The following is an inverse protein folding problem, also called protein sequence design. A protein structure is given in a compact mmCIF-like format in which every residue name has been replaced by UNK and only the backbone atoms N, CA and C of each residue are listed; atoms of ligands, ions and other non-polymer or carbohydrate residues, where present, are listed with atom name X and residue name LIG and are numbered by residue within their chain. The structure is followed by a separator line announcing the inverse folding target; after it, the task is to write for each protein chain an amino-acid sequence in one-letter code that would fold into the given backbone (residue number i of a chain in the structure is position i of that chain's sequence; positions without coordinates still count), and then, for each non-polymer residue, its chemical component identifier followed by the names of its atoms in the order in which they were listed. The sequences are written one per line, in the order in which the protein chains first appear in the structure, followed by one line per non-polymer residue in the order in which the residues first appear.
data_IF_311739349265
#
_entry.id   IF_311739349265
#
_cell.length_a   1.000
_cell.length_b   1.000
_cell.length_c   1.000
_cell.angle_alpha   90.00
_cell.angle_beta   90.00
_cell.angle_gamma   90.00
#
_symmetry.space_group_name_H-M   'P 1'
#
loop_
_entity.id
_entity.type
_entity.pdbx_description
1 polymer ?
#
# COMPACT_ATOMS: atom_id res chain seq x y z
N UNK A 1 21.51 -14.47 2.19
CA UNK A 1 21.03 -13.01 2.56
C UNK A 1 20.48 -13.30 4.01
N UNK A 2 20.23 -12.74 5.17
CA UNK A 2 19.17 -12.69 6.37
C UNK A 2 18.27 -12.17 5.97
N UNK A 3 17.23 -12.46 6.31
CA UNK A 3 15.87 -11.26 6.17
C UNK A 3 15.14 -11.41 7.30
N UNK A 4 14.80 -10.23 8.06
CA UNK A 4 14.01 -10.24 9.21
C UNK A 4 12.40 -9.63 8.73
N UNK A 5 11.06 -10.07 9.16
CA UNK A 5 9.79 -9.80 8.94
C UNK A 5 9.21 -9.22 10.58
N UNK A 6 9.25 -8.32 10.50
CA UNK A 6 8.77 -7.73 11.66
C UNK A 6 7.23 -7.30 11.99
N UNK A 7 6.57 -8.34 12.69
CA UNK A 7 5.04 -7.90 12.49
C UNK A 7 4.64 -8.89 12.04
N UNK A 8 5.36 -10.29 11.68
CA UNK A 8 4.86 -11.44 10.81
C UNK A 8 3.59 -12.17 11.30
N UNK A 9 3.12 -12.00 12.82
CA UNK A 9 1.83 -12.53 13.20
C UNK A 9 0.72 -11.45 11.97
N UNK A 10 0.78 -10.27 11.87
CA UNK A 10 0.16 -9.54 11.51
C UNK A 10 -0.65 -9.97 10.17
N UNK A 11 -1.63 -9.18 9.41
CA UNK A 11 -2.13 -9.54 8.25
C UNK A 11 -1.20 -9.18 7.65
N UNK A 12 -0.97 -8.13 7.09
CA UNK A 12 0.61 -7.22 6.25
C UNK A 12 1.83 -8.10 6.31
N UNK A 13 1.98 -8.37 7.25
CA UNK A 13 3.05 -9.25 7.76
C UNK A 13 3.23 -10.85 7.40
N UNK A 14 2.02 -11.73 7.62
CA UNK A 14 1.76 -12.91 6.97
C UNK A 14 1.48 -12.82 5.66
N UNK A 15 1.24 -12.01 4.50
CA UNK A 15 1.39 -11.61 3.26
C UNK A 15 2.79 -11.31 2.99
N UNK A 16 3.14 -10.46 3.62
CA UNK A 16 4.68 -10.57 3.23
C UNK A 16 5.59 -11.54 3.32
N UNK A 17 5.30 -12.33 4.11
CA UNK A 17 5.76 -13.86 3.90
C UNK A 17 5.20 -14.58 2.84
N UNK A 18 4.22 -14.61 2.90
CA UNK A 18 3.12 -15.33 1.37
C UNK A 18 4.02 -14.70 0.38
N UNK A 19 4.02 -13.04 0.13
CA UNK A 19 4.75 -13.18 -1.37
C UNK A 19 6.24 -13.00 -1.69
N UNK A 20 7.17 -13.02 -0.18
CA UNK A 20 8.30 -13.40 -0.33
C UNK A 20 8.32 -15.18 -0.83
N UNK A 21 7.54 -15.82 -0.85
CA UNK A 21 7.52 -17.17 -1.03
C UNK A 21 7.15 -17.13 -2.36
N UNK A 22 5.91 -17.15 -2.90
CA UNK A 22 5.68 -16.67 -4.00
C UNK A 22 6.48 -15.71 -5.33
N UNK A 23 7.11 -14.96 -4.68
CA UNK A 23 8.22 -14.49 -5.87
C UNK A 23 9.68 -14.95 -5.78
N UNK A 24 9.86 -16.49 -4.64
CA UNK A 24 11.07 -16.54 -5.02
C UNK A 24 12.44 -16.30 -4.42
N UNK A 25 11.90 -15.02 -3.80
CA UNK A 25 13.08 -14.44 -3.14
C UNK A 25 14.09 -15.48 -2.15
N UNK A 26 15.42 -15.36 -2.33
CA UNK A 26 16.56 -16.02 -1.88
C UNK A 26 16.82 -15.61 -0.43
N UNK A 27 16.17 -16.54 0.36
CA UNK A 27 16.59 -16.00 1.71
C UNK A 27 17.38 -17.54 2.44
N UNK A 28 18.88 -16.70 2.74
CA UNK A 28 19.39 -18.44 3.66
C UNK A 28 18.91 -18.13 4.74
N UNK A 29 18.58 -17.17 5.85
CA UNK A 29 18.07 -17.39 7.09
C UNK A 29 17.10 -16.34 7.45
N UNK A 30 15.71 -16.90 7.39
CA UNK A 30 14.48 -16.00 7.93
C UNK A 30 14.07 -15.88 9.26
N UNK A 31 13.98 -14.60 9.75
CA UNK A 31 13.77 -14.31 10.94
C UNK A 31 12.01 -13.56 11.30
N UNK A 32 11.29 -14.61 12.09
CA UNK A 32 10.38 -13.65 12.27
C UNK A 32 9.99 -13.21 13.65
N UNK A 33 9.67 -12.13 13.55
CA UNK A 33 9.70 -11.25 14.81
C UNK A 33 8.53 -11.06 14.75
N UNK A 34 7.55 -10.52 15.79
CA UNK A 34 6.71 -9.91 16.64
C UNK A 34 6.44 -9.03 18.00
N UNK A 35 5.70 -8.94 18.28
CA UNK A 35 5.47 -8.26 20.15
C UNK A 35 5.33 -9.18 20.91
N UNK A 36 5.69 -9.16 22.18
CA UNK A 36 6.17 -10.27 23.02
C UNK A 36 4.67 -11.13 23.38
N UNK A 37 3.16 -10.27 23.32
CA UNK A 37 2.19 -11.37 23.19
C UNK A 37 2.42 -12.55 21.88
N UNK A 38 3.36 -12.59 21.37
CA UNK A 38 3.23 -13.72 19.97
C UNK A 38 4.74 -14.53 19.92
N UNK A 39 5.51 -14.02 20.87
CA UNK A 39 6.92 -14.66 20.83
C UNK A 39 6.62 -16.17 21.31
N UNK A 40 7.01 -17.08 20.39
CA UNK A 40 7.14 -18.55 20.80
C UNK A 40 5.89 -19.28 19.83
N UNK A 41 5.35 -18.17 19.04
CA UNK A 41 4.18 -19.39 18.17
C UNK A 41 4.41 -19.56 16.93
N UNK A 42 4.53 -20.44 16.23
CA UNK A 42 5.24 -21.14 15.38
C UNK A 42 4.10 -20.46 13.72
N UNK A 43 5.17 -20.51 13.04
CA UNK A 43 4.91 -19.92 11.74
C UNK A 43 5.37 -20.87 10.46
N UNK A 44 4.78 -21.68 9.63
CA UNK A 44 5.19 -22.08 8.63
C UNK A 44 5.47 -21.44 7.53
N UNK A 45 6.74 -21.43 6.82
CA UNK A 45 7.32 -20.42 5.74
C UNK A 45 7.85 -21.71 4.43
N UNK A 46 7.89 -21.99 3.50
CA UNK A 46 8.67 -22.74 2.32
C UNK A 46 8.66 -23.95 2.86
N UNK A 47 7.58 -24.45 3.96
CA UNK A 47 7.92 -26.01 4.22
C UNK A 47 8.57 -26.19 5.65
N UNK A 48 9.12 -25.07 6.55
CA UNK A 48 9.79 -25.16 7.67
C UNK A 48 8.81 -24.27 8.97
N UNK A 49 8.78 -24.99 9.95
CA UNK A 49 8.44 -23.99 10.91
C UNK A 49 9.57 -22.99 11.59
N UNK A 50 9.04 -21.98 11.75
CA UNK A 50 10.12 -21.20 12.27
C UNK A 50 9.52 -20.21 13.74
N UNK A 51 9.97 -20.21 14.81
CA UNK A 51 9.38 -19.67 16.50
C UNK A 51 9.53 -18.26 15.91
N UNK A 52 8.67 -17.30 16.46
CA UNK A 52 8.67 -16.37 16.82
C UNK A 52 9.57 -15.87 17.37
N UNK A 53 9.92 -15.11 17.12
CA UNK A 53 11.05 -14.11 18.49
C UNK A 53 10.84 -12.91 18.73
N UNK A 54 11.60 -12.39 19.44
CA UNK A 54 11.33 -10.55 20.12
C UNK A 54 11.53 -10.19 19.17
N UNK A 55 11.63 -8.67 19.02
CA UNK A 55 12.32 -7.45 18.08
C UNK A 55 13.82 -7.41 18.32
N UNK A 56 14.12 -7.38 20.14
CA UNK A 56 15.04 -7.19 20.21
C UNK A 56 16.32 -8.64 20.03
N UNK A 57 15.47 -9.35 20.07
CA UNK A 57 16.42 -11.05 19.39
C UNK A 57 16.32 -11.09 17.67
N UNK A 58 15.69 -10.61 16.99
CA UNK A 58 15.80 -10.21 15.82
C UNK A 58 16.95 -9.09 15.39
N UNK A 59 17.61 -7.86 16.30
CA UNK A 59 18.32 -6.99 16.11
C UNK A 59 19.60 -7.53 16.51
N UNK A 60 19.61 -8.99 17.54
CA UNK A 60 20.70 -9.40 18.08
C UNK A 60 21.47 -10.57 16.53
N UNK A 61 20.77 -10.38 15.81
CA UNK A 61 20.49 -11.76 15.00
C UNK A 61 21.07 -10.85 14.06
N UNK A 62 21.01 -9.92 13.72
CA UNK A 62 21.56 -8.89 12.49
C UNK A 62 21.63 -9.47 11.18
N UNK A 63 20.19 -9.00 10.68
CA UNK A 63 19.74 -9.01 9.40
C UNK A 63 20.02 -8.12 8.39
N UNK A 64 20.62 -8.76 7.54
CA UNK A 64 20.67 -7.46 6.11
C UNK A 64 19.28 -7.01 6.14
N UNK A 65 18.54 -7.26 5.54
CA UNK A 65 16.78 -6.58 5.41
C UNK A 65 16.06 -6.74 6.39
N UNK A 66 15.46 -5.96 6.64
CA UNK A 66 14.06 -5.77 7.81
C UNK A 66 13.02 -5.28 7.04
N UNK A 67 12.01 -6.03 6.79
CA UNK A 67 10.72 -5.53 6.42
C UNK A 67 10.00 -5.59 7.81
N UNK A 68 9.14 -4.22 8.37
CA UNK A 68 8.23 -3.75 8.88
C UNK A 68 7.26 -4.05 8.68
N UNK A 69 5.87 -4.69 9.44
CA UNK A 69 4.46 -4.33 9.45
C UNK A 69 4.29 -4.02 10.88
N UNK A 70 4.94 -3.52 11.78
CA UNK A 70 4.77 -3.32 13.34
C UNK A 70 3.78 -2.48 13.53
N UNK A 71 3.18 -1.45 13.05
CA UNK A 71 3.00 0.13 13.06
C UNK A 71 3.76 0.95 13.49
N UNK A 72 3.83 2.19 13.27
CA UNK A 72 4.24 3.25 13.74
C UNK A 72 5.26 3.80 14.94
N UNK A 73 4.71 3.21 16.15
CA UNK A 73 4.97 3.47 17.10
C UNK A 73 6.41 2.84 17.50
N UNK A 74 5.99 1.04 16.93
CA UNK A 74 7.14 0.17 16.71
C UNK A 74 7.89 0.63 16.10
N UNK A 75 7.83 1.14 14.78
CA UNK A 75 8.61 1.45 13.72
C UNK A 75 9.46 2.92 14.43
N UNK A 76 8.84 3.61 15.50
CA UNK A 76 10.29 4.69 15.78
C UNK A 76 10.46 3.70 16.65
N UNK A 77 10.59 2.99 16.99
CA UNK A 77 11.65 2.58 18.30
C UNK A 77 12.60 2.05 17.92
N UNK A 78 12.14 1.22 17.20
CA UNK A 78 12.99 -0.11 16.61
C UNK A 78 13.80 0.22 15.34
N UNK A 79 13.23 0.48 14.03
CA UNK A 79 13.56 0.48 12.70
C UNK A 79 14.99 1.54 13.04
N UNK A 80 15.40 2.27 13.75
CA UNK A 80 16.85 2.78 14.24
C UNK A 80 18.35 2.36 14.37
N UNK A 81 17.71 1.10 15.24
CA UNK A 81 18.43 0.38 16.13
C UNK A 81 19.08 -0.58 14.91
N UNK A 82 18.19 -1.10 14.28
CA UNK A 82 18.30 -1.77 13.02
C UNK A 82 19.53 -1.16 11.49
N UNK A 83 18.89 0.08 11.74
CA UNK A 83 19.63 1.13 10.66
C UNK A 83 21.25 1.22 11.68
N UNK A 84 21.41 1.28 13.27
CA UNK A 84 22.34 1.65 13.57
C UNK A 84 23.49 0.14 13.54
N UNK A 85 23.07 -1.01 13.21
CA UNK A 85 23.88 -2.16 12.75
C UNK A 85 24.06 -2.89 11.63
N UNK A 86 23.44 -1.65 10.40
CA UNK A 86 23.38 -1.75 9.21
C UNK A 86 22.46 -2.58 8.55
N UNK A 87 21.48 -2.86 8.75
CA UNK A 87 20.52 -3.60 8.44
C UNK A 87 19.39 -2.31 7.51
N UNK A 88 18.90 -3.05 6.40
CA UNK A 88 18.27 -2.08 5.59
C UNK A 88 16.95 -2.45 5.99
N UNK A 89 15.69 -1.34 6.73
CA UNK A 89 14.70 -1.06 7.10
C UNK A 89 13.71 -0.92 5.97
N UNK A 90 12.76 -1.77 6.13
CA UNK A 90 11.49 -1.17 4.71
C UNK A 90 10.30 -1.17 5.75
N UNK A 91 10.46 0.00 5.87
CA UNK A 91 8.87 0.42 6.99
C UNK A 91 7.55 0.49 6.16
N UNK A 92 6.23 -0.29 6.53
CA UNK A 92 4.87 -0.08 5.76
C UNK A 92 4.28 0.39 6.65
N UNK A 93 4.79 1.59 7.93
CA UNK A 93 3.71 2.16 8.56
C UNK A 93 3.83 3.47 8.12
N UNK A 94 3.25 4.32 8.24
CA UNK A 94 3.64 5.82 8.49
C UNK A 94 4.39 6.61 9.09
N UNK A 95 5.29 5.78 9.65
CA UNK A 95 5.92 6.53 10.85
C UNK A 95 7.63 7.52 10.08
N UNK A 96 7.83 7.25 8.48
CA UNK A 96 8.97 7.36 7.85
C UNK A 96 8.67 8.40 7.18
N UNK A 97 7.30 8.07 6.10
CA UNK A 97 7.11 8.35 5.07
C UNK A 97 7.36 10.26 4.96
N UNK A 98 7.11 11.09 5.65
CA UNK A 98 7.12 12.42 5.20
C UNK A 98 8.90 12.93 5.53
N UNK A 99 9.36 11.89 6.46
CA UNK A 99 10.70 12.84 6.70
C UNK A 99 11.79 12.90 5.41
N UNK A 100 12.15 13.87 5.79
CA UNK A 100 12.65 14.84 4.82
C UNK A 100 14.50 13.61 3.82
N UNK A 101 14.87 13.30 5.05
CA UNK A 101 15.82 12.08 5.18
C UNK A 101 15.52 10.49 4.63
N UNK A 102 14.36 10.10 4.35
CA UNK A 102 14.02 8.64 4.06
C UNK A 102 13.29 8.64 2.96
N UNK A 103 13.27 7.67 2.39
CA UNK A 103 13.14 7.93 0.85
C UNK A 103 11.75 6.91 0.60
N UNK A 104 10.81 7.74 0.04
CA UNK A 104 9.52 6.61 -0.09
C UNK A 104 9.14 5.94 -1.36
N UNK A 105 8.74 4.77 -1.60
CA UNK A 105 9.27 3.88 -2.70
C UNK A 105 8.50 3.37 -3.28
N UNK A 106 8.24 3.53 -4.44
CA UNK A 106 6.98 2.67 -5.11
C UNK A 106 8.39 2.16 -6.22
N UNK A 107 9.13 1.00 -6.33
CA UNK A 107 9.89 0.92 -7.14
C UNK A 107 9.93 0.91 -8.77
N UNK A 108 8.80 0.56 -9.08
CA UNK A 108 8.74 0.74 -10.53
C UNK A 108 8.79 2.43 -11.21
N UNK A 109 8.58 3.27 -10.05
CA UNK A 109 8.85 5.00 -10.25
C UNK A 109 9.86 5.78 -9.48
N UNK A 110 10.68 5.37 -8.30
CA UNK A 110 11.89 6.00 -8.25
C UNK A 110 12.64 5.24 -6.87
N UNK A 111 12.60 3.78 -7.49
CA UNK A 111 14.21 3.16 -6.71
C UNK A 111 15.17 4.07 -6.54
N UNK A 112 15.64 4.92 -7.98
CA UNK A 112 17.05 5.61 -7.59
C UNK A 112 17.25 6.38 -6.62
N UNK A 113 16.05 6.82 -5.64
CA UNK A 113 16.14 7.33 -4.69
C UNK A 113 16.81 6.92 -3.26
N UNK A 114 16.63 5.42 -3.96
CA UNK A 114 17.72 4.38 -2.34
C UNK A 114 19.67 4.51 -2.70
N UNK A 115 19.74 4.99 -1.45
CA UNK A 115 21.41 4.71 -1.85
C UNK A 115 22.00 3.85 -0.88
N UNK A 116 23.41 3.38 -0.65
CA UNK A 116 24.31 2.64 -0.12
C UNK A 116 23.83 3.41 1.88
N UNK A 117 23.91 4.70 2.18
CA UNK A 117 23.71 5.32 3.21
C UNK A 117 22.44 5.43 3.59
N UNK A 118 21.26 4.59 3.11
CA UNK A 118 19.76 4.86 3.44
C UNK A 118 19.40 3.44 3.81
N UNK A 119 19.19 3.48 5.37
CA UNK A 119 19.30 2.47 6.09
C UNK A 119 17.52 2.32 6.23
N UNK A 120 17.01 3.01 6.15
CA UNK A 120 15.10 3.46 6.82
C UNK A 120 14.29 3.94 5.26
N UNK A 121 13.88 3.04 4.31
CA UNK A 121 13.38 2.85 3.29
C UNK A 121 11.92 2.95 3.93
N UNK A 122 10.74 4.21 3.58
CA UNK A 122 9.14 3.86 3.50
C UNK A 122 8.57 2.94 2.48
N UNK A 123 7.23 2.69 2.22
CA UNK A 123 6.70 2.05 2.15
C UNK A 123 5.38 2.82 1.58
N UNK A 124 4.93 3.35 0.89
CA UNK A 124 3.83 4.32 0.94
C UNK A 124 2.76 3.89 1.78
N UNK A 125 1.53 4.80 1.83
CA UNK A 125 0.24 4.27 1.60
C UNK A 125 0.06 3.75 0.22
N UNK A 126 -1.20 2.56 0.69
CA UNK A 126 -1.83 1.76 -0.03
C UNK A 126 -2.24 2.14 -1.25
N UNK A 127 -3.65 3.24 -1.30
CA UNK A 127 -4.32 3.78 -2.04
C UNK A 127 -2.97 5.05 -2.75
N UNK A 128 -1.98 5.83 -2.27
CA UNK A 128 -0.95 6.41 -2.36
C UNK A 128 -0.03 5.19 -3.80
N UNK A 129 0.14 4.52 -3.59
CA UNK A 129 1.08 3.27 -4.46
C UNK A 129 0.31 3.15 -5.87
N UNK A 130 -1.36 2.34 -5.36
CA UNK A 130 -2.05 2.15 -6.72
C UNK A 130 -2.26 3.18 -7.70
N UNK A 131 -2.51 4.49 -7.22
CA UNK A 131 -2.92 5.98 -7.49
C UNK A 131 -1.51 6.27 -8.66
N UNK A 132 -0.33 6.18 -7.69
CA UNK A 132 1.15 6.80 -8.54
C UNK A 132 1.25 5.94 -9.53
N UNK A 133 1.20 4.72 -9.70
CA UNK A 133 1.82 3.14 -10.22
C UNK A 133 0.62 3.91 -11.57
N UNK A 134 -0.25 4.65 -11.54
CA UNK A 134 -1.17 4.77 -12.97
C UNK A 134 -0.70 6.25 -13.66
N UNK A 135 -0.42 6.40 -12.29
CA UNK A 135 -0.25 8.48 -12.69
C UNK A 135 1.03 8.48 -13.31
N UNK A 136 2.17 7.96 -12.71
CA UNK A 136 3.75 7.77 -13.60
C UNK A 136 3.43 8.23 -14.71
N UNK A 137 3.82 7.41 -15.45
CA UNK A 137 4.33 7.70 -16.62
C UNK A 137 2.81 8.98 -17.56
N UNK A 138 1.50 9.27 -17.04
CA UNK A 138 0.56 10.52 -17.61
C UNK A 138 1.52 11.71 -17.23
N UNK A 139 2.10 11.85 -15.71
CA UNK A 139 2.96 13.06 -15.15
C UNK A 139 3.89 13.11 -16.26
N UNK A 140 5.09 12.02 -16.47
CA UNK A 140 6.46 11.99 -17.30
C UNK A 140 6.11 12.65 -18.60
N UNK A 141 4.88 12.65 -19.39
CA UNK A 141 4.70 12.45 -20.63
C UNK A 141 4.36 14.22 -20.66
N UNK A 142 3.19 14.07 -19.89
CA UNK A 142 2.17 15.38 -20.19
C UNK A 142 2.33 16.32 -19.21
N UNK A 143 3.21 16.22 -17.92
CA UNK A 143 2.60 17.05 -16.53
C UNK A 143 1.25 16.55 -15.78
N UNK A 144 1.03 16.72 -14.58
CA UNK A 144 0.41 16.99 -14.02
C UNK A 144 -0.08 18.17 -13.18
N UNK A 145 -0.84 18.84 -13.60
CA UNK A 145 -1.12 19.92 -12.89
C UNK A 145 -2.06 20.07 -11.98
N UNK A 146 -2.88 19.04 -11.88
CA UNK A 146 -4.15 19.00 -10.80
C UNK A 146 -4.75 17.12 -10.58
N UNK A 147 -4.68 17.13 -9.78
CA UNK A 147 -5.44 16.21 -9.04
C UNK A 147 -6.67 16.19 -8.27
N UNK A 148 -7.86 15.38 -8.88
CA UNK A 148 -8.98 15.06 -7.50
C UNK A 148 -9.55 13.84 -7.47
N UNK A 149 -9.23 13.42 -6.54
CA UNK A 149 -9.17 12.03 -5.22
C UNK A 149 -10.37 11.64 -4.84
N UNK A 150 -11.25 10.33 -4.87
CA UNK A 150 -12.06 9.85 -4.64
C UNK A 150 -11.55 8.48 -4.44
N UNK A 151 -11.78 7.81 -3.04
CA UNK A 151 -11.35 6.40 -2.39
C UNK A 151 -12.55 5.73 -2.14
N UNK A 152 -12.43 4.64 -2.68
CA UNK A 152 -13.53 3.07 -2.03
C UNK A 152 -12.61 3.02 -1.53
N UNK A 153 -12.57 2.56 -0.41
CA UNK A 153 -11.29 1.47 0.33
C UNK A 153 -12.13 0.23 0.85
N UNK A 154 -11.38 -0.82 0.97
CA UNK A 154 -12.14 -1.61 1.59
C UNK A 154 -11.68 -1.61 2.81
N UNK A 155 -12.37 -2.60 3.74
CA UNK A 155 -12.07 -3.00 5.11
C UNK A 155 -10.74 -3.55 6.21
N UNK A 156 -9.90 -4.18 5.08
CA UNK A 156 -8.69 -4.88 5.17
C UNK A 156 -7.65 -3.52 5.33
N UNK A 157 -7.88 -2.37 4.74
CA UNK A 157 -6.97 -0.89 5.34
C UNK A 157 -7.16 -1.18 6.73
N UNK A 158 -7.98 -1.32 7.33
CA UNK A 158 -8.14 -0.79 8.74
C UNK A 158 -7.88 -2.43 9.77
N UNK A 159 -6.91 -3.24 8.67
CA UNK A 159 -6.63 -4.39 9.30
C UNK A 159 -8.36 -5.39 9.77
N UNK A 160 -7.35 -6.47 10.52
CA UNK A 160 -8.08 -7.54 10.45
C UNK A 160 -9.56 -7.36 11.55
N UNK A 161 -9.67 -6.14 12.31
CA UNK A 161 -10.25 -5.11 13.40
C UNK A 161 -11.44 -4.68 11.99
N UNK A 162 -11.59 -4.09 11.07
CA UNK A 162 -12.26 -4.08 9.93
C UNK A 162 -13.13 -5.30 9.16
N UNK A 163 -12.38 -5.85 9.00
CA UNK A 163 -12.84 -7.55 8.37
C UNK A 163 -13.78 -8.04 9.17
N UNK A 164 -13.17 -8.31 10.71
CA UNK A 164 -14.34 -8.70 11.53
C UNK A 164 -15.61 -7.79 12.12
N UNK A 165 -15.56 -6.61 11.61
CA UNK A 165 -16.37 -5.43 12.08
C UNK A 165 -17.45 -5.71 11.33
N UNK A 166 -17.19 -5.89 9.33
CA UNK A 166 -18.32 -6.10 8.41
C UNK A 166 -18.91 -7.42 9.11
N UNK A 167 -18.00 -8.65 8.71
CA UNK A 167 -18.38 -9.78 8.72
C UNK A 167 -19.76 -10.09 10.14
N UNK A 168 -19.44 -9.21 11.41
CA UNK A 168 -20.18 -9.71 12.43
C UNK A 168 -21.10 -9.01 11.89
N UNK A 169 -21.44 -7.09 11.59
CA UNK A 169 -22.76 -6.39 10.87
C UNK A 169 -23.44 -7.43 9.88
N UNK A 170 -22.58 -8.28 8.90
CA UNK A 170 -23.66 -8.87 8.04
C UNK A 170 -24.02 -10.25 8.57
N UNK A 171 -23.77 -10.81 10.20
CA UNK A 171 -23.80 -11.99 10.49
C UNK A 171 -25.00 -11.15 11.16
N UNK A 172 -25.04 -10.09 11.81
CA UNK A 172 -26.21 -9.38 12.62
C UNK A 172 -27.47 -9.60 11.93
N UNK A 173 -27.35 -9.09 10.54
CA UNK A 173 -28.35 -8.88 10.16
C UNK A 173 -28.68 -10.18 9.13
N UNK A 174 -28.33 -11.05 9.85
CA UNK A 174 -28.86 -12.57 8.80
C UNK A 174 -29.50 -13.08 10.30
N UNK A 175 -29.15 -12.50 11.09
CA UNK A 175 -29.67 -13.06 12.36
C UNK A 175 -28.69 -14.15 12.79
N UNK A 176 -27.53 -14.42 12.43
CA UNK A 176 -26.46 -15.23 12.74
C UNK A 176 -25.35 -15.13 13.43
N UNK A 177 -25.40 -13.85 13.97
CA UNK A 177 -24.33 -13.18 14.95
C UNK A 177 -24.46 -14.08 16.19
N UNK A 178 -23.03 -14.30 17.02
CA UNK A 178 -23.32 -14.68 18.51
C UNK A 178 -22.52 -13.68 19.26
N UNK A 179 -23.45 -13.24 20.35
CA UNK A 179 -22.70 -11.88 20.97
C UNK A 179 -22.31 -10.42 20.36
N UNK A 180 -21.99 -9.76 21.15
CA UNK A 180 -22.08 -8.26 20.94
C UNK A 180 -20.44 -8.07 20.34
N UNK A 181 -20.15 -7.34 19.25
CA UNK A 181 -19.28 -6.62 18.66
C UNK A 181 -18.00 -6.12 20.05
N UNK A 182 -16.98 -6.65 20.13
CA UNK A 182 -15.96 -5.86 21.39
C UNK A 182 -15.21 -5.06 20.22
N UNK A 183 -15.17 -3.95 20.33
CA UNK A 183 -13.69 -3.21 19.61
C UNK A 183 -13.94 -2.76 18.10
N UNK A 184 -14.77 -2.32 18.01
CA UNK A 184 -15.28 -2.25 16.67
C UNK A 184 -13.93 -1.09 15.70
N UNK A 185 -13.66 -1.58 14.70
CA UNK A 185 -12.78 -0.77 13.99
C UNK A 185 -13.69 0.82 13.41
N UNK A 186 -15.10 0.69 12.89
CA UNK A 186 -15.22 2.36 12.84
C UNK A 186 -16.42 2.93 13.56
N UNK A 187 -16.38 3.96 14.36
CA UNK A 187 -17.20 4.88 14.41
C UNK A 187 -19.07 4.32 14.54
N UNK A 188 -19.53 3.80 12.88
CA UNK A 188 -20.57 3.80 12.31
C UNK A 188 -20.65 2.67 11.81
N UNK A 189 -21.44 1.73 11.57
CA UNK A 189 -21.95 0.69 10.85
C UNK A 189 -21.32 0.59 9.55
N UNK A 190 -20.83 -0.32 8.92
CA UNK A 190 -20.14 0.26 7.56
C UNK A 190 -20.62 -1.16 6.67
N UNK A 191 -21.96 -2.47 7.02
CA UNK A 191 -22.51 -3.17 6.47
C UNK A 191 -23.62 -2.38 5.36
N UNK A 192 -23.49 -2.70 4.05
CA UNK A 192 -24.63 -1.96 3.14
C UNK A 192 -24.39 -0.49 4.00
N UNK A 193 -23.44 0.54 3.95
CA UNK A 193 -23.51 1.76 4.21
C UNK A 193 -21.85 2.32 3.29
N UNK A 194 -21.28 3.47 3.21
CA UNK A 194 -19.93 3.98 3.08
C UNK A 194 -19.67 5.08 4.26
N UNK A 195 -18.90 4.85 4.30
CA UNK A 195 -18.09 6.08 5.67
C UNK A 195 -17.38 6.95 5.03
N UNK A 196 -17.74 8.07 4.40
CA UNK A 196 -16.59 9.39 3.83
C UNK A 196 -15.54 9.44 4.97
N UNK A 197 -14.81 8.78 5.90
CA UNK A 197 -14.06 8.96 7.13
C UNK A 197 -12.58 7.57 6.68
N UNK A 198 -11.69 8.48 6.95
CA UNK A 198 -10.06 7.53 6.71
C UNK A 198 -8.97 8.03 7.83
N UNK A 199 -9.20 7.27 9.03
CA UNK A 199 -7.69 7.77 9.87
C UNK A 199 -8.72 8.74 11.12
N UNK A 200 -7.66 9.92 11.70
CA UNK A 200 -8.22 10.74 12.20
C UNK A 200 -8.45 12.07 11.50
N UNK A 201 -9.64 13.13 11.79
CA UNK A 201 -9.92 14.64 11.35
C UNK A 201 -8.69 14.94 11.59
N UNK A 202 -8.01 16.05 10.37
CA UNK A 202 -7.09 16.98 10.88
C UNK A 202 -7.84 18.55 11.15
N UNK A 203 -7.31 19.60 11.68
CA UNK A 203 -7.71 20.87 11.64
C UNK A 203 -8.28 21.62 10.60
N UNK A 204 -7.67 21.53 9.44
CA UNK A 204 -8.22 22.12 7.91
C UNK A 204 -9.38 20.94 7.29
N UNK A 205 -9.92 19.89 8.27
CA UNK A 205 -11.25 19.40 7.48
C UNK A 205 -10.94 18.31 6.99
N UNK A 206 -9.44 17.90 6.57
CA UNK A 206 -9.59 16.89 6.01
C UNK A 206 -9.14 15.44 6.76
N UNK A 207 -9.19 14.32 6.41
CA UNK A 207 -8.31 12.89 7.35
C UNK A 207 -7.01 12.84 7.38
N UNK A 208 -6.35 12.18 8.25
CA UNK A 208 -5.03 12.33 7.83
C UNK A 208 -4.82 11.18 6.90
N UNK A 209 -5.86 10.06 6.27
CA UNK A 209 -5.59 9.32 5.27
C UNK A 209 -5.47 9.93 4.13
N UNK A 210 -6.57 11.36 3.68
CA UNK A 210 -6.38 12.25 2.54
C UNK A 210 -5.24 13.24 2.31
N UNK A 211 -4.35 13.22 3.69
CA UNK A 211 -3.29 13.99 3.52
C UNK A 211 -2.00 13.32 3.22
N UNK A 212 -1.84 11.85 3.27
CA UNK A 212 -1.18 10.82 2.71
C UNK A 212 -1.49 11.39 1.29
N UNK A 213 -2.37 11.07 0.74
CA UNK A 213 -2.89 10.82 -0.64
C UNK A 213 -2.49 12.22 -0.87
N UNK A 214 -2.14 13.41 -0.57
CA UNK A 214 -1.64 14.77 -0.94
C UNK A 214 -0.01 14.67 -0.84
N UNK A 215 0.06 14.50 -0.04
CA UNK A 215 1.78 14.52 0.16
C UNK A 215 2.65 13.70 -0.36
N UNK A 216 2.03 12.16 -0.04
CA UNK A 216 3.23 11.08 -0.49
C UNK A 216 2.88 11.36 -2.21
N UNK A 217 2.26 11.80 -2.65
CA UNK A 217 1.86 11.82 -4.23
C UNK A 217 2.95 12.86 -4.59
N UNK A 218 2.93 14.30 -3.77
CA UNK A 218 3.86 14.79 -4.50
C UNK A 218 5.65 14.53 -4.00
N UNK A 219 5.44 13.77 -2.88
CA UNK A 219 6.83 13.09 -3.04
C UNK A 219 7.67 12.33 -3.85
N UNK A 220 6.77 11.21 -3.81
CA UNK A 220 7.04 9.89 -5.25
C UNK A 220 7.06 10.57 -6.80
N UNK A 221 5.95 11.42 -7.06
CA UNK A 221 6.21 12.12 -7.77
C UNK A 221 7.34 13.09 -8.33
N UNK A 222 7.91 13.69 -7.29
CA UNK A 222 9.04 14.59 -6.97
C UNK A 222 8.42 15.93 -7.68
N UNK A 223 7.13 16.45 -7.61
CA UNK A 223 6.47 17.35 -8.26
C UNK A 223 5.90 17.98 -7.21
N UNK A 224 6.11 19.21 -6.37
CA UNK A 224 5.29 19.90 -5.29
C UNK A 224 4.30 20.66 -5.69
N UNK A 225 4.91 20.80 -7.19
CA UNK A 225 3.83 22.04 -7.73
C UNK A 225 2.01 21.50 -8.16
N UNK A 226 2.13 20.17 -8.42
CA UNK A 226 0.88 19.26 -8.49
C UNK A 226 -0.15 19.65 -7.28
N UNK A 227 -1.36 20.60 -7.68
CA UNK A 227 -2.88 20.75 -6.98
C UNK A 227 -3.59 19.33 -6.61
N UNK A 228 -3.27 18.79 -5.59
CA UNK A 228 -4.15 17.51 -5.49
C UNK A 228 -5.12 17.81 -3.70
N UNK A 229 -6.24 17.09 -4.50
CA UNK A 229 -7.58 17.08 -3.15
C UNK A 229 -7.81 15.69 -3.36
N UNK A 230 -8.28 15.11 -1.97
CA UNK A 230 -8.82 13.56 -1.54
C UNK A 230 -10.19 13.79 -0.84
N UNK A 231 -10.39 12.14 -1.46
CA UNK A 231 -11.98 12.45 -0.39
C UNK A 231 -11.56 11.01 -0.19
N UNK A 232 -11.63 10.59 0.85
CA UNK A 232 -11.79 8.76 1.49
C UNK A 232 -13.09 8.55 1.98
N UNK A 233 -13.12 7.69 0.79
CA UNK A 233 -14.09 6.59 1.87
C UNK A 233 -14.01 5.21 2.19
N UNK A 234 -14.53 4.77 3.34
CA UNK A 234 -14.49 3.28 3.52
C UNK A 234 -15.96 2.50 3.34
N UNK A 235 -15.66 1.21 2.09
CA UNK A 235 -16.85 0.39 1.52
C UNK A 235 -17.11 -1.00 2.10
N UNK A 236 -18.17 -1.38 2.19
CA UNK A 236 -18.15 -2.52 3.06
C UNK A 236 -17.32 -3.74 1.64
N UNK A 237 -16.52 -3.61 1.04
CA UNK A 237 -15.34 -4.56 0.55
C UNK A 237 -14.72 -5.03 1.58
N UNK A 238 -14.27 -6.57 1.65
CA UNK A 238 -13.13 -6.82 2.67
C UNK A 238 -11.82 -7.10 1.87
N UNK A 239 -11.73 -6.60 0.58
CA UNK A 239 -10.06 -6.32 0.05
C UNK A 239 -10.29 -5.83 -1.16
N UNK A 240 -9.26 -5.46 -1.79
CA UNK A 240 -8.98 -4.05 -3.29
C UNK A 240 -9.85 -3.18 -2.78
N UNK A 241 -9.24 -2.22 -2.91
CA UNK A 241 -9.29 -0.05 -3.34
C UNK A 241 -9.72 -0.02 -4.31
N UNK A 242 -10.88 0.61 -4.46
CA UNK A 242 -10.84 1.47 -6.13
C UNK A 242 -10.54 2.82 -5.39
N UNK A 243 -10.57 3.80 -6.55
CA UNK A 243 -9.97 5.12 -6.53
C UNK A 243 -10.74 5.62 -7.89
N UNK A 244 -11.78 6.68 -7.94
CA UNK A 244 -11.85 7.96 -9.03
C UNK A 244 -10.99 8.58 -9.31
N UNK A 245 -9.93 8.49 -10.20
CA UNK A 245 -9.19 9.73 -10.36
C UNK A 245 -9.63 10.87 -11.41
N UNK A 246 -9.73 12.22 -11.20
CA UNK A 246 -9.61 13.33 -12.38
C UNK A 246 -8.49 14.14 -12.43
N UNK A 247 -8.09 13.31 -13.58
CA UNK A 247 -6.25 14.11 -13.93
C UNK A 247 -6.80 15.44 -14.85
N UNK A 248 -6.46 16.74 -14.57
CA UNK A 248 -5.59 17.67 -15.46
C UNK A 248 -4.18 17.84 -15.68
N UNK A 249 -3.89 18.05 -16.85
CA UNK A 249 -2.20 17.88 -17.26
C UNK A 249 -2.46 19.28 -18.13
N UNK A 250 -0.63 19.42 -17.89
CA UNK A 250 -0.19 20.79 -18.49
C UNK A 250 -0.41 20.50 -20.25
N UNK A 251 0.13 19.67 -20.70
CA UNK A 251 -0.41 19.49 -22.49
C UNK A 251 -1.34 18.87 -22.23
N UNK A 252 -1.39 18.45 -24.02
CA UNK A 252 -2.92 18.24 -24.39
C UNK A 252 -2.49 16.47 -24.76
N UNK A 253 -3.23 15.76 -24.82
CA UNK A 253 -2.88 14.25 -25.10
C UNK A 253 -4.35 13.70 -25.72
N UNK A 254 -3.69 12.38 -25.82
CA UNK A 254 -4.96 11.50 -26.68
C UNK A 254 -4.85 10.35 -25.74
N UNK A 255 -6.31 10.23 -25.79
CA UNK A 255 -6.51 9.12 -24.77
C UNK A 255 -6.21 7.56 -25.25
N UNK A 256 -6.43 7.24 -26.44
CA UNK A 256 -4.95 6.22 -26.52
C UNK A 256 -3.47 6.12 -26.71
N UNK A 257 -2.91 7.71 -26.27
CA UNK A 257 -1.97 7.41 -25.83
C UNK A 257 -1.64 7.24 -24.59
N UNK A 258 -2.88 7.52 -24.02
CA UNK A 258 -2.91 7.58 -22.69
C UNK A 258 -2.80 5.78 -22.29
N UNK A 259 -3.81 5.44 -22.66
CA UNK A 259 -4.14 3.60 -22.63
C UNK A 259 -2.69 3.40 -22.79
N UNK A 260 -2.11 3.71 -24.57
CA UNK A 260 -0.50 2.75 -24.26
C UNK A 260 0.91 3.03 -23.13
N UNK A 261 0.84 4.45 -22.72
CA UNK A 261 1.24 4.28 -21.89
C UNK A 261 1.46 3.99 -20.19
N UNK A 262 0.13 3.60 -20.33
CA UNK A 262 -0.53 2.82 -18.66
C UNK A 262 0.10 1.49 -19.12
N UNK A 263 -0.71 0.87 -20.22
CA UNK A 263 -0.14 -0.72 -20.57
C UNK A 263 1.09 -0.83 -20.54
N UNK A 264 2.35 0.22 -21.04
CA UNK A 264 3.51 -0.08 -20.88
C UNK A 264 4.10 -0.20 -19.57
N UNK A 265 3.46 0.51 -18.09
CA UNK A 265 3.62 0.89 -17.12
C UNK A 265 4.17 -1.14 -16.70
N UNK A 266 5.36 -1.63 -16.28
CA UNK A 266 5.36 -3.06 -14.97
C UNK A 266 4.16 -2.52 -13.91
N UNK A 267 4.14 -3.46 -14.20
CA UNK A 267 2.49 -3.89 -12.86
C UNK A 267 1.47 -3.24 -13.46
N UNK A 268 1.17 -2.78 -14.08
CA UNK A 268 -0.02 -2.08 -14.61
C UNK A 268 -1.03 -2.77 -15.55
N UNK A 269 -2.03 -3.05 -15.62
CA UNK A 269 -3.19 -3.85 -16.51
C UNK A 269 -4.16 -2.97 -16.73
N UNK A 270 -4.49 -2.57 -18.25
CA UNK A 270 -5.56 -2.09 -18.44
C UNK A 270 -6.95 -2.96 -18.83
N UNK A 271 -7.94 -2.84 -18.22
CA UNK A 271 -8.92 -3.01 -18.47
C UNK A 271 -10.13 -2.41 -18.77
N UNK A 272 -10.59 -2.13 -19.79
CA UNK A 272 -10.69 -0.82 -19.99
C UNK A 272 -12.19 -0.94 -21.50
N UNK A 273 -12.91 -2.03 -21.74
CA UNK A 273 -14.11 -1.94 -22.85
C UNK A 273 -14.81 -2.18 -22.10
N UNK A 274 -15.49 -0.89 -22.71
CA UNK A 274 -16.96 -0.55 -22.36
C UNK A 274 -17.66 -1.33 -23.27
N UNK A 275 -17.97 -1.68 -24.29
CA UNK A 275 -18.50 -2.39 -25.43
C UNK A 275 -18.94 -3.53 -24.40
N UNK A 276 -18.35 -4.47 -23.40
CA UNK A 276 -18.09 -5.82 -22.87
C UNK A 276 -18.68 -5.63 -21.58
N UNK A 277 -18.56 -4.52 -21.10
CA UNK A 277 -18.21 -3.99 -19.64
C UNK A 277 -17.61 -4.80 -18.87
N UNK A 278 -16.50 -4.11 -19.73
CA UNK A 278 -14.58 -4.84 -19.18
C UNK A 278 -14.44 -3.70 -18.33
N UNK A 279 -14.18 -3.79 -17.18
CA UNK A 279 -13.67 -2.41 -16.04
C UNK A 279 -13.57 -3.10 -14.70
N UNK A 280 -11.64 -2.84 -14.22
CA UNK A 280 -11.50 -3.16 -12.84
C UNK A 280 -12.47 -3.22 -11.65
N UNK A 281 -12.41 -4.22 -11.05
CA UNK A 281 -13.39 -4.27 -9.69
C UNK A 281 -12.72 -4.97 -8.33
N UNK A 282 -12.72 -4.25 -7.44
CA UNK A 282 -12.39 -4.86 -6.04
C UNK A 282 -12.31 -6.30 -6.18
N UNK A 283 -13.31 -6.93 -5.98
CA UNK A 283 -13.54 -8.42 -6.61
C UNK A 283 -12.86 -9.37 -6.95
N UNK A 284 -12.26 -8.66 -8.67
CA UNK A 284 -12.02 -9.15 -9.49
C UNK A 284 -9.93 -8.96 -9.30
N UNK A 285 -9.95 -7.70 -8.56
CA UNK A 285 -8.25 -7.51 -8.27
C UNK A 285 -7.69 -7.77 -7.18
N UNK A 286 -8.45 -8.34 -6.08
CA UNK A 286 -8.52 -9.23 -5.09
C UNK A 286 -7.35 -10.28 -4.75
N UNK A 287 -6.62 -10.53 -4.04
CA UNK A 287 -5.25 -11.13 -4.10
C UNK A 287 -4.19 -10.82 -5.23
N UNK A 288 -4.25 -10.27 -5.81
CA UNK A 288 -3.58 -9.65 -7.36
C UNK A 288 -2.35 -8.88 -6.97
N UNK A 289 -0.99 -8.94 -7.66
CA UNK A 289 -0.16 -7.92 -7.41
C UNK A 289 -0.12 -6.91 -8.22
N UNK A 290 -0.95 -6.83 -9.55
CA UNK A 290 -1.25 -5.77 -10.71
C UNK A 290 -2.12 -4.61 -10.19
N UNK A 291 -1.93 -3.54 -10.71
CA UNK A 291 -2.66 -2.30 -10.36
C UNK A 291 -3.84 -2.77 -11.90
N UNK A 292 -4.96 -2.65 -11.72
CA UNK A 292 -6.16 -2.58 -12.52
C UNK A 292 -6.23 -1.36 -13.08
N UNK A 293 -6.59 -0.36 -14.26
CA UNK A 293 -6.88 0.56 -14.79
C UNK A 293 -8.01 0.62 -15.40
N UNK A 294 -8.87 1.22 -15.38
CA UNK A 294 -10.03 1.48 -16.73
C UNK A 294 -10.68 2.52 -16.67
N UNK A 295 -12.21 2.61 -17.34
CA UNK A 295 -13.09 3.28 -17.61
C UNK A 295 -12.19 4.61 -17.93
N UNK A 296 -10.98 4.96 -18.86
CA UNK A 296 -9.99 5.72 -18.98
C UNK A 296 -11.18 6.24 -20.05
N UNK A 297 -11.40 7.99 -20.15
CA UNK A 297 -11.80 8.87 -20.99
C UNK A 297 -11.88 10.71 -20.55
N UNK A 298 -12.01 11.07 -21.70
CA UNK A 298 -11.78 12.28 -21.66
C UNK A 298 -12.90 13.05 -20.09
N UNK A 299 -12.25 13.95 -19.98
CA UNK A 299 -12.95 15.27 -18.86
C UNK A 299 -13.29 16.33 -19.66
N UNK A 300 -14.58 16.74 -20.39
CA UNK A 300 -14.78 17.78 -21.13
C UNK A 300 -15.26 19.12 -20.58
N UNK A 301 -14.72 19.31 -19.12
CA UNK A 301 -15.01 20.37 -18.30
C UNK A 301 -13.52 21.20 -18.08
N UNK A 302 -12.70 20.61 -18.77
CA UNK A 302 -11.34 21.09 -18.67
C UNK A 302 -10.60 21.19 -20.05
N UNK A 303 -9.71 21.85 -20.24
CA UNK A 303 -9.15 21.60 -21.62
C UNK A 303 -8.28 20.41 -21.31
N UNK A 304 -7.97 19.90 -20.65
CA UNK A 304 -6.91 18.78 -21.01
C UNK A 304 -6.78 17.98 -19.54
N UNK A 305 -8.45 17.43 -19.56
CA UNK A 305 -9.05 16.71 -18.62
C UNK A 305 -9.01 15.41 -18.97
N UNK A 306 -9.02 14.35 -17.57
CA UNK A 306 -9.50 12.67 -17.84
C UNK A 306 -9.78 12.25 -16.42
N UNK A 307 -10.76 11.35 -16.96
CA UNK A 307 -11.02 10.41 -15.55
C UNK A 307 -10.52 9.07 -15.64
N UNK A 308 -10.03 8.82 -14.61
CA UNK A 308 -9.90 6.99 -14.24
C UNK A 308 -10.22 6.60 -13.75
N UNK A 309 -10.18 4.88 -13.82
CA UNK A 309 -10.81 4.07 -12.28
C UNK A 309 -10.23 3.13 -11.86
N UNK A 310 -8.97 3.03 -10.97
CA UNK A 310 -8.14 2.57 -10.59
C UNK A 310 -8.11 1.39 -9.55
N UNK A 311 -7.69 0.28 -9.60
CA UNK A 311 -8.33 -0.92 -8.50
C UNK A 311 -7.07 -1.35 -8.16
N UNK A 312 -6.63 -1.79 -7.49
CA UNK A 312 -5.66 -3.00 -6.73
C UNK A 312 -5.90 -3.25 -5.32
N UNK A 313 -5.03 -4.68 -5.31
CA UNK A 313 -5.09 -5.13 -3.78
C UNK A 313 -4.05 -4.52 -2.88
N UNK A 314 -5.30 -4.01 -1.77
CA UNK A 314 -4.32 -2.76 -0.88
C UNK A 314 -3.18 -3.72 0.18
N UNK A 315 -3.60 -4.79 0.19
CA UNK A 315 -2.77 -5.71 1.16
C UNK A 315 -1.60 -6.38 0.10
N UNK A 316 -1.38 -6.66 -0.96
CA UNK A 316 -0.23 -7.19 -2.08
C UNK A 316 0.21 -5.57 -2.14
N UNK A 317 -0.09 -5.12 -4.16
CA UNK A 317 0.57 -4.25 -4.21
C UNK A 317 0.82 -2.61 -3.53
N UNK A 318 -0.65 -2.63 -2.64
CA UNK A 318 -0.60 -1.48 -1.75
C UNK A 318 -0.16 -1.62 -0.09
N UNK A 319 0.75 -2.79 -0.36
CA UNK A 319 1.56 -3.03 1.24
C UNK A 319 3.04 -4.00 0.77
N UNK A 320 2.28 -5.60 1.10
CA UNK A 320 3.48 -6.45 1.11
C UNK A 320 4.14 -6.23 -0.06
N UNK A 321 3.85 -6.65 -1.57
CA UNK A 321 4.08 -6.65 -2.59
C UNK A 321 5.33 -5.49 -3.29
N UNK A 322 4.84 -4.58 -2.39
CA UNK A 322 5.76 -3.12 -2.93
C UNK A 322 7.11 -3.03 -2.29
N UNK A 323 6.67 -3.63 -0.85
CA UNK A 323 7.74 -3.88 0.39
C UNK A 323 8.40 -5.00 0.09
N UNK A 324 8.33 -5.91 -0.38
CA UNK A 324 8.65 -7.79 -1.19
C UNK A 324 10.06 -6.62 -1.98
N UNK A 325 9.18 -5.73 -3.44
CA UNK A 325 9.70 -5.56 -4.96
C UNK A 325 11.31 -4.44 -4.05
N UNK A 326 10.60 -3.61 -2.92
CA UNK A 326 11.54 -2.93 -2.40
C UNK A 326 13.14 -3.85 -2.02
N UNK A 327 12.89 -4.77 -1.44
CA UNK A 327 13.73 -5.54 -1.10
C UNK A 327 14.24 -6.16 -2.13
N UNK A 328 13.73 -6.65 -3.24
CA UNK A 328 14.36 -7.14 -4.22
C UNK A 328 15.15 -6.57 -4.76
N UNK A 329 15.13 -4.84 -4.92
CA UNK A 329 15.93 -4.03 -5.71
C UNK A 329 17.17 -3.69 -4.48
N UNK A 330 17.19 -3.75 -3.32
CA UNK A 330 18.17 -3.49 -2.47
C UNK A 330 19.14 -5.22 -2.69
N UNK A 331 18.83 -6.44 -3.06
CA UNK A 331 19.15 -7.35 -3.56
C UNK A 331 20.44 -7.35 -4.85
N UNK A 332 19.45 -6.82 -5.33
CA UNK A 332 20.05 -6.48 -7.00
C UNK A 332 21.53 -5.75 -7.29
N UNK A 333 21.11 -4.46 -6.11
CA UNK A 333 22.18 -3.36 -6.10
C UNK A 333 22.66 -3.26 -5.17
N UNK A 334 22.71 -3.76 -3.85
CA UNK A 334 24.01 -3.50 -2.69
C UNK A 334 24.16 -4.73 -2.71
N UNK A 335 25.34 -4.73 -2.74
CA UNK A 335 26.16 -5.64 -2.11
C UNK A 335 26.25 -6.19 -0.30
N UNK A 336 25.38 -7.08 0.06
CA UNK A 336 25.66 -7.14 1.59
C UNK A 336 26.66 -8.17 1.84
#
# INVERSE_FOLDING_TARGET
MKIAVVGATGLVGSKMLQVLDEQKVHIDELIVAASERSVGKEIVFQGKTYKVVSVDDAITARPDIAIFSAGATASKQYAPRFGEIGTFVIDNSSAWRMEKNVPLVVPEINADTITPETHIIANPNCSTIQMVMALAPIHKAYGIKRLVIATYQSVSGSGVKGINQLNYEENSALRQAQGPLTKPAYPHQIYRNVLPHGGDFCDNGYTTEEEKLVNETLKILRDPNIAVTATVCRVPVTGGHSEAVNVETEKPFEIDDVRRLMAAMPGVVVQDDPSTNLYPMAITSYDKDEVFVGRIRRDYSVANGMNLWIVSDNIRKGAATNAVQIAQYLIKTIKF
#
